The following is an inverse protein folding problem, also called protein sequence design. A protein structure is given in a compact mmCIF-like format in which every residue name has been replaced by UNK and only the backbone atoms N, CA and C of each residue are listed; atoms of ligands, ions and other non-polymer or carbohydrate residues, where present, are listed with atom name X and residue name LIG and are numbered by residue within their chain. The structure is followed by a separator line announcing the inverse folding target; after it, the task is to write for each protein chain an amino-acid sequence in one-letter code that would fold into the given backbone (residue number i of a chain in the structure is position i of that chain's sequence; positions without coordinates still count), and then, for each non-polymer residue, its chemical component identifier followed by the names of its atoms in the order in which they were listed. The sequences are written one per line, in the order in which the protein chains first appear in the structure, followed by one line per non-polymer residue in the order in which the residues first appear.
data_IF_041735509614
#
_entry.id   IF_041735509614
#
_cell.length_a   1.000
_cell.length_b   1.000
_cell.length_c   1.000
_cell.angle_alpha   90.00
_cell.angle_beta   90.00
_cell.angle_gamma   90.00
#
_symmetry.space_group_name_H-M   'P 1'
#
loop_
_entity.id
_entity.type
_entity.pdbx_description
1 polymer ?
#
# COMPACT_ATOMS: atom_id res chain seq x y z
N UNK A 1 15.28 46.49 0.62
CA UNK A 1 15.10 47.02 -0.54
C UNK A 1 13.89 45.86 -0.81
N UNK A 2 13.29 46.12 -2.28
CA UNK A 2 11.64 45.57 -2.90
C UNK A 2 11.81 45.35 -4.29
N UNK A 3 11.47 43.77 -5.01
CA UNK A 3 11.41 43.78 -6.16
C UNK A 3 10.10 43.94 -6.67
N UNK A 4 9.39 43.39 -6.02
CA UNK A 4 7.76 43.41 -5.93
C UNK A 4 6.96 44.03 -5.15
N UNK A 5 5.85 44.51 -5.04
CA UNK A 5 4.83 45.03 -4.36
C UNK A 5 4.95 44.46 -3.09
N UNK A 6 5.28 43.20 -2.77
CA UNK A 6 4.82 42.77 -1.32
C UNK A 6 5.81 42.14 -1.11
N UNK A 7 6.99 42.14 -1.66
CA UNK A 7 8.61 41.30 -0.95
C UNK A 7 9.08 41.58 -1.82
N UNK A 8 10.56 41.03 -1.59
CA UNK A 8 12.06 40.75 -2.41
C UNK A 8 11.45 39.16 -2.73
N UNK A 9 11.34 38.89 -4.23
CA UNK A 9 11.28 37.68 -4.74
C UNK A 9 12.83 37.46 -5.90
N UNK A 10 12.96 36.48 -5.53
CA UNK A 10 14.21 35.86 -6.18
C UNK A 10 13.99 34.51 -6.99
N UNK A 11 14.73 34.12 -7.20
CA UNK A 11 14.90 32.87 -8.06
C UNK A 11 15.55 31.50 -7.14
N UNK A 12 15.64 31.15 -6.44
CA UNK A 12 16.63 29.82 -5.74
C UNK A 12 16.71 28.84 -5.82
N UNK A 13 17.28 28.39 -5.99
CA UNK A 13 18.40 27.28 -6.59
C UNK A 13 18.06 26.10 -5.41
N UNK A 14 17.09 25.86 -5.16
CA UNK A 14 16.79 24.82 -3.86
C UNK A 14 16.53 23.36 -4.68
N UNK A 15 16.93 22.13 -4.16
CA UNK A 15 16.50 21.29 -4.76
C UNK A 15 15.11 20.79 -4.49
N UNK A 16 14.60 20.04 -5.20
CA UNK A 16 13.20 19.73 -5.30
C UNK A 16 12.56 18.77 -3.95
N UNK A 17 13.64 17.48 -4.36
CA UNK A 17 13.57 16.53 -2.89
C UNK A 17 13.60 17.19 -1.62
N UNK A 18 14.53 18.16 -1.86
CA UNK A 18 14.52 18.81 -0.22
C UNK A 18 13.41 19.81 0.48
N UNK A 19 12.94 20.30 -0.74
CA UNK A 19 11.74 21.65 -0.77
C UNK A 19 10.39 20.51 0.06
N UNK A 20 10.47 19.66 -0.79
CA UNK A 20 8.95 18.42 -0.82
C UNK A 20 9.00 17.74 0.70
N UNK A 21 9.97 17.39 1.11
CA UNK A 21 10.98 16.68 2.43
C UNK A 21 9.98 17.89 3.24
N UNK A 22 11.26 18.66 3.53
CA UNK A 22 10.34 20.43 4.60
C UNK A 22 9.33 20.66 4.63
N UNK A 23 8.47 20.42 2.97
CA UNK A 23 7.17 20.98 3.16
C UNK A 23 6.24 19.56 3.90
N UNK A 24 6.35 18.92 3.55
CA UNK A 24 5.92 17.66 4.22
C UNK A 24 5.45 17.49 5.42
N UNK A 25 7.31 17.68 6.17
CA UNK A 25 7.58 17.45 7.61
C UNK A 25 7.07 18.64 8.34
N UNK A 26 6.65 19.92 7.53
CA UNK A 26 5.92 20.77 8.32
C UNK A 26 4.76 20.65 8.29
N UNK A 27 4.14 20.18 7.39
CA UNK A 27 2.83 19.90 7.34
C UNK A 27 2.27 18.73 8.37
N UNK A 28 3.01 17.82 7.91
CA UNK A 28 2.69 16.57 9.31
C UNK A 28 3.25 16.91 10.96
N UNK A 29 3.98 17.19 10.41
CA UNK A 29 4.69 17.97 12.74
C UNK A 29 4.80 19.14 12.91
N UNK A 30 4.74 20.05 12.20
CA UNK A 30 4.33 21.56 12.27
C UNK A 30 5.20 21.94 12.80
N UNK A 31 6.49 21.61 12.79
CA UNK A 31 8.52 21.96 11.85
C UNK A 31 8.90 21.66 10.91
N UNK A 32 9.94 22.92 10.74
CA UNK A 32 10.82 22.66 9.75
C UNK A 32 11.93 23.37 9.60
N UNK A 33 12.99 23.31 8.55
CA UNK A 33 14.27 24.11 8.52
C UNK A 33 13.98 25.23 7.97
N UNK A 34 14.57 26.18 8.52
CA UNK A 34 14.64 27.36 7.67
C UNK A 34 15.07 27.76 6.23
N UNK A 35 14.10 28.10 5.45
CA UNK A 35 14.54 28.37 4.31
C UNK A 35 15.33 30.06 4.06
N UNK A 36 15.62 30.22 4.92
CA UNK A 36 16.52 31.39 4.85
C UNK A 36 18.23 31.87 5.15
N UNK A 37 18.37 31.74 3.90
CA UNK A 37 19.80 31.30 3.31
C UNK A 37 20.98 32.29 4.21
N UNK A 38 20.30 33.27 5.27
CA UNK A 38 21.41 33.65 5.56
C UNK A 38 21.95 32.98 7.55
N UNK A 39 21.33 32.71 7.82
CA UNK A 39 20.97 32.73 9.29
C UNK A 39 20.93 30.85 9.72
N UNK A 40 22.21 29.96 9.52
CA UNK A 40 22.12 28.53 10.27
C UNK A 40 21.19 27.56 9.84
N UNK A 41 21.53 26.92 10.46
CA UNK A 41 20.63 25.62 10.50
C UNK A 41 19.88 25.63 11.81
N UNK A 42 18.61 26.92 11.61
CA UNK A 42 17.93 27.20 12.09
C UNK A 42 16.52 26.30 12.46
N UNK A 43 15.48 25.83 12.90
CA UNK A 43 14.13 25.35 12.60
C UNK A 43 12.63 26.34 12.82
N UNK A 44 12.03 26.68 11.99
CA UNK A 44 10.87 26.85 12.04
C UNK A 44 9.84 26.19 13.11
N UNK A 45 8.84 26.65 13.42
CA UNK A 45 7.07 25.83 13.94
C UNK A 45 7.24 25.53 15.05
N UNK A 46 7.09 24.45 15.26
CA UNK A 46 7.00 23.59 17.04
C UNK A 46 7.91 23.12 17.18
N UNK A 47 8.48 24.01 18.45
CA UNK A 47 9.73 23.29 18.62
C UNK A 47 9.81 22.09 19.51
N UNK A 48 8.35 21.96 20.51
CA UNK A 48 8.38 21.36 21.77
C UNK A 48 8.52 20.10 20.63
N UNK A 49 7.74 20.17 19.31
CA UNK A 49 7.80 18.75 18.58
C UNK A 49 8.83 17.91 18.17
N UNK A 50 9.59 19.04 17.59
CA UNK A 50 11.15 18.87 17.42
C UNK A 50 12.09 18.28 18.06
N UNK A 51 11.79 18.68 19.66
CA UNK A 51 12.37 18.09 20.26
C UNK A 51 12.00 16.50 20.79
N UNK A 52 11.02 16.28 20.95
CA UNK A 52 10.16 15.01 20.88
C UNK A 52 10.73 14.27 20.16
N UNK A 53 10.67 14.68 18.65
CA UNK A 53 10.99 13.62 17.21
C UNK A 53 12.46 14.00 17.24
N UNK A 54 13.36 14.49 17.64
CA UNK A 54 14.74 14.68 17.55
C UNK A 54 15.14 15.28 16.46
N UNK A 55 14.14 16.20 15.35
CA UNK A 55 14.41 16.50 14.06
C UNK A 55 14.31 15.41 13.01
N UNK A 56 13.39 14.70 13.38
CA UNK A 56 13.16 13.39 11.94
C UNK A 56 12.10 14.06 11.42
N UNK A 57 12.56 13.86 9.44
CA UNK A 57 11.72 14.00 8.87
C UNK A 57 10.85 13.32 8.15
N UNK A 58 9.72 13.29 7.23
CA UNK A 58 8.99 12.69 6.97
C UNK A 58 9.75 11.33 6.56
N UNK A 59 10.60 11.66 5.72
CA UNK A 59 11.29 10.64 5.30
C UNK A 59 12.56 9.86 5.77
N UNK A 60 12.97 9.92 6.64
CA UNK A 60 13.97 9.67 7.90
C UNK A 60 13.39 9.35 8.85
N UNK A 61 12.19 8.65 8.68
CA UNK A 61 11.66 7.38 9.68
C UNK A 61 12.99 6.15 10.38
N UNK A 62 13.15 6.34 11.76
CA UNK A 62 13.73 5.47 12.58
C UNK A 62 13.14 3.73 11.86
N UNK A 63 14.19 3.10 11.97
CA UNK A 63 13.64 1.50 11.30
C UNK A 63 13.20 1.15 12.59
N UNK A 64 12.91 1.23 13.72
CA UNK A 64 11.94 0.69 14.75
C UNK A 64 10.52 1.11 14.80
N UNK A 65 9.93 2.44 14.16
CA UNK A 65 8.97 2.96 13.73
C UNK A 65 8.04 2.16 12.45
N UNK A 66 9.28 2.34 11.63
CA UNK A 66 8.52 1.39 10.57
C UNK A 66 8.00 -0.01 10.48
N UNK A 67 9.15 -0.81 11.88
CA UNK A 67 8.32 -2.13 11.87
C UNK A 67 6.96 -2.28 12.38
N UNK A 68 6.93 -0.92 13.33
CA UNK A 68 5.46 -1.05 14.49
C UNK A 68 4.73 -0.96 12.85
N UNK A 69 4.47 -0.02 12.35
CA UNK A 69 4.13 0.58 11.38
C UNK A 69 3.44 -0.82 10.24
N UNK A 70 4.46 -1.70 10.42
CA UNK A 70 4.03 -2.78 9.38
C UNK A 70 3.27 -3.97 10.39
N UNK A 71 3.63 -3.63 11.66
CA UNK A 71 2.88 -4.96 12.45
C UNK A 71 1.25 -4.18 12.24
N UNK A 72 1.18 -3.10 12.49
CA UNK A 72 0.00 -2.33 12.49
C UNK A 72 -0.62 -2.81 11.45
N UNK A 73 -0.41 -2.29 10.40
CA UNK A 73 -0.70 -2.86 8.99
C UNK A 73 -1.03 -4.35 8.63
N UNK A 74 -0.67 -5.30 9.39
CA UNK A 74 -0.53 -6.48 9.09
C UNK A 74 -2.06 -6.70 10.30
N UNK A 75 -2.24 -5.93 11.18
CA UNK A 75 -3.47 -6.58 12.29
C UNK A 75 -4.61 -6.09 11.38
N UNK A 76 -4.54 -4.06 11.12
CA UNK A 76 -5.52 -4.05 10.41
C UNK A 76 -6.00 -4.90 9.63
N UNK A 77 -5.04 -5.56 8.55
CA UNK A 77 -5.68 -5.96 7.26
C UNK A 77 -6.30 -7.59 7.91
N UNK A 78 -5.29 -7.91 9.04
CA UNK A 78 -6.39 -9.01 9.74
C UNK A 78 -7.45 -9.31 10.34
N UNK A 79 -7.41 -7.80 11.16
CA UNK A 79 -8.78 -8.01 11.67
C UNK A 79 -10.07 -7.69 10.16
N UNK A 80 -9.40 -6.39 8.80
CA UNK A 80 -10.76 -6.57 7.92
C UNK A 80 -11.03 -7.86 7.61
N UNK A 81 -10.53 -8.80 7.28
CA UNK A 81 -10.07 -10.63 7.13
C UNK A 81 -11.45 -11.34 7.93
N UNK A 82 -11.45 -10.87 9.20
CA UNK A 82 -12.17 -11.63 10.28
C UNK A 82 -13.33 -10.67 10.27
N UNK A 83 -13.97 -9.47 10.10
CA UNK A 83 -15.44 -8.88 10.06
C UNK A 83 -16.41 -9.69 9.31
N UNK A 84 -16.70 -11.25 9.71
CA UNK A 84 -18.00 -11.88 9.65
C UNK A 84 -17.87 -12.84 9.19
N UNK A 85 -16.57 -13.99 8.36
CA UNK A 85 -16.82 -15.21 8.35
C UNK A 85 -16.91 -16.09 9.33
N UNK A 86 -18.15 -17.00 9.00
CA UNK A 86 -18.34 -18.09 9.67
C UNK A 86 -17.27 -19.03 10.15
N UNK A 87 -16.94 -19.44 11.42
CA UNK A 87 -15.37 -19.80 11.40
C UNK A 87 -15.08 -21.28 11.11
N UNK A 88 -16.35 -22.14 10.68
CA UNK A 88 -16.74 -23.63 10.93
C UNK A 88 -16.61 -23.13 8.70
N UNK A 89 -16.85 -22.20 8.34
CA UNK A 89 -16.97 -22.29 6.45
C UNK A 89 -15.70 -21.89 5.92
N UNK A 90 -15.01 -21.25 7.12
CA UNK A 90 -13.58 -20.36 6.56
C UNK A 90 -12.23 -21.73 6.63
N UNK A 91 -12.70 -22.61 7.24
CA UNK A 91 -11.90 -23.91 7.68
C UNK A 91 -12.19 -24.78 6.73
N UNK A 92 -13.32 -24.74 6.31
CA UNK A 92 -13.36 -26.06 4.86
C UNK A 92 -13.25 -25.86 3.82
N UNK A 93 -12.38 -26.84 3.10
CA UNK A 93 -11.62 -26.35 2.16
C UNK A 93 -12.46 -26.14 0.74
N UNK A 94 -13.98 -26.41 1.21
CA UNK A 94 -15.11 -26.90 -0.11
C UNK A 94 -15.83 -25.66 -0.60
N UNK A 95 -15.94 -24.15 0.84
CA UNK A 95 -16.51 -23.15 0.63
C UNK A 95 -16.06 -21.94 -0.05
N UNK A 96 -16.44 -21.03 -0.50
CA UNK A 96 -16.09 -19.70 -1.04
C UNK A 96 -15.24 -19.12 0.22
N UNK A 97 -15.90 -19.13 1.09
CA UNK A 97 -14.87 -18.24 2.32
C UNK A 97 -13.61 -18.92 2.50
N UNK A 98 -13.26 -20.20 2.70
CA UNK A 98 -11.66 -20.56 2.63
C UNK A 98 -11.27 -20.18 1.34
N UNK A 99 -11.59 -19.94 0.13
CA UNK A 99 -11.14 -20.04 -0.97
C UNK A 99 -10.79 -18.04 -0.96
N UNK A 100 -11.87 -17.54 -0.55
CA UNK A 100 -11.32 -15.99 -0.53
C UNK A 100 -9.93 -15.97 0.79
N UNK A 101 -10.53 -16.42 1.49
CA UNK A 101 -9.07 -16.08 3.21
C UNK A 101 -7.62 -16.90 2.37
N UNK A 102 -8.02 -18.21 1.14
CA UNK A 102 -6.54 -18.64 0.92
C UNK A 102 -5.91 -17.88 -0.66
N UNK A 103 -6.58 -16.68 -0.69
CA UNK A 103 -7.09 -16.53 -2.19
C UNK A 103 -4.98 -15.74 -2.52
N UNK A 104 -4.60 -15.32 -1.13
CA UNK A 104 -3.54 -14.99 -1.03
C UNK A 104 -2.47 -15.33 -0.86
N UNK A 105 -2.13 -16.72 -1.99
CA UNK A 105 -1.07 -17.77 -1.26
C UNK A 105 0.49 -17.60 -0.96
N UNK A 106 1.28 -17.59 -0.67
CA UNK A 106 2.52 -17.48 0.01
C UNK A 106 3.43 -17.46 -1.71
N UNK A 107 3.03 -18.39 -2.67
CA UNK A 107 3.51 -18.39 -3.63
C UNK A 107 2.21 -17.59 -5.03
N UNK A 108 1.59 -17.26 -4.43
CA UNK A 108 0.91 -15.89 -5.70
C UNK A 108 1.70 -14.94 -5.47
N UNK A 109 2.47 -14.82 -6.46
CA UNK A 109 3.28 -13.48 -6.92
C UNK A 109 2.73 -12.31 -7.39
N UNK A 110 2.92 -11.24 -7.60
CA UNK A 110 2.14 -9.92 -7.93
C UNK A 110 1.53 -10.80 -9.63
N UNK A 111 -0.37 -10.59 -9.46
CA UNK A 111 -0.45 -11.48 -10.88
C UNK A 111 -0.78 -10.16 -11.60
N UNK A 112 0.40 -9.59 -11.91
CA UNK A 112 0.59 -8.49 -12.92
C UNK A 112 1.05 -9.47 -14.90
N UNK A 113 0.40 -10.98 -14.76
CA UNK A 113 -0.17 -11.21 -16.05
C UNK A 113 -0.78 -12.01 -16.11
N UNK A 114 -2.34 -11.88 -15.37
CA UNK A 114 -2.83 -12.80 -15.45
C UNK A 114 -3.84 -12.81 -16.47
N UNK A 115 -3.74 -12.93 -17.75
CA UNK A 115 -4.66 -12.84 -19.06
C UNK A 115 -6.31 -13.79 -18.57
N UNK A 116 -6.87 -13.18 -18.74
CA UNK A 116 -8.15 -12.84 -18.24
C UNK A 116 -8.90 -13.76 -19.52
N UNK A 117 -8.46 -14.02 -20.45
CA UNK A 117 -8.93 -15.22 -21.21
C UNK A 117 -8.10 -16.74 -21.17
N UNK A 118 -9.05 -17.28 -20.99
CA UNK A 118 -8.67 -19.27 -21.27
C UNK A 118 -8.57 -19.23 -22.61
N UNK A 119 -7.54 -19.49 -23.19
CA UNK A 119 -6.87 -19.79 -24.62
C UNK A 119 -8.02 -20.90 -25.11
N UNK A 120 -8.34 -20.26 -26.47
CA UNK A 120 -9.15 -21.59 -27.01
C UNK A 120 -9.27 -23.00 -26.59
N UNK A 121 -7.87 -22.88 -26.75
CA UNK A 121 -7.20 -24.82 -26.26
C UNK A 121 -8.20 -25.31 -24.78
N UNK A 122 -7.75 -24.33 -23.53
CA UNK A 122 -8.58 -24.61 -22.56
C UNK A 122 -10.00 -24.84 -22.60
N UNK A 123 -10.72 -23.94 -23.47
CA UNK A 123 -12.03 -23.54 -23.69
C UNK A 123 -12.53 -25.14 -24.38
N UNK A 124 -11.70 -25.59 -25.28
CA UNK A 124 -12.04 -26.85 -26.39
C UNK A 124 -11.80 -27.76 -25.18
N UNK A 125 -10.61 -27.61 -24.33
CA UNK A 125 -10.74 -28.96 -23.31
C UNK A 125 -11.60 -28.94 -22.35
N UNK A 126 -12.20 -28.01 -21.70
CA UNK A 126 -13.44 -27.95 -20.85
C UNK A 126 -14.50 -28.22 -21.35
N UNK A 127 -15.17 -27.78 -22.63
CA UNK A 127 -16.10 -28.87 -23.54
C UNK A 127 -15.95 -30.01 -23.85
N UNK A 128 -14.52 -30.68 -24.42
CA UNK A 128 -14.95 -31.71 -24.37
C UNK A 128 -14.98 -32.87 -23.20
N UNK A 129 -14.52 -32.18 -22.17
CA UNK A 129 -14.96 -33.08 -20.54
C UNK A 129 -15.74 -33.24 -20.44
N UNK A 130 -16.78 -31.88 -20.66
CA UNK A 130 -18.24 -31.53 -20.19
C UNK A 130 -19.20 -32.95 -21.19
N UNK A 131 -19.02 -32.71 -22.58
CA UNK A 131 -19.75 -33.56 -23.57
C UNK A 131 -18.96 -35.04 -22.64
N UNK A 132 -17.72 -35.62 -22.80
CA UNK A 132 -17.75 -36.58 -22.11
C UNK A 132 -17.98 -37.25 -21.12
N UNK A 133 -18.11 -36.17 -20.28
CA UNK A 133 -19.09 -36.46 -19.11
C UNK A 133 -20.57 -36.68 -19.31
N UNK A 134 -21.18 -35.72 -20.10
CA UNK A 134 -22.34 -36.46 -20.86
C UNK A 134 -22.97 -37.58 -21.14
N UNK A 135 -21.48 -37.78 -22.37
CA UNK A 135 -21.67 -39.31 -23.00
C UNK A 135 -21.77 -40.53 -21.84
N UNK A 136 -20.97 -40.52 -21.14
CA UNK A 136 -20.80 -41.45 -19.98
C UNK A 136 -21.90 -41.32 -18.36
N UNK A 137 -22.40 -40.19 -18.31
CA UNK A 137 -23.96 -40.17 -17.31
C UNK A 137 -25.38 -40.46 -18.48
N UNK A 138 -25.27 -40.45 -20.06
CA UNK A 138 -26.13 -41.13 -20.55
C UNK A 138 -26.56 -42.41 -21.14
N UNK A 139 -24.69 -43.36 -20.71
CA UNK A 139 -24.77 -44.55 -21.27
C UNK A 139 -25.77 -45.40 -19.80
N UNK A 140 -25.50 -44.71 -18.65
CA UNK A 140 -26.24 -46.02 -17.21
C UNK A 140 -27.48 -45.74 -17.13
N UNK A 141 -28.12 -46.16 -18.35
CA UNK A 141 -29.68 -46.14 -18.50
C UNK A 141 -30.23 -46.75 -19.69
N UNK A 142 -29.74 -47.87 -20.04
CA UNK A 142 -30.26 -48.91 -20.98
C UNK A 142 -30.30 -50.03 -20.48
#
# INVERSE_FOLDING_TARGET
MRNHKLGFVEDAAIDSFVFDEQYNTFHKYGFAADPSASAGNNYIGDLDVLEKNNGISVYNIPQHEQKKRKIEKKTEAAEEDDDGMDKEEAENPATDAWLMKNRKSPWAGKKEGLQSELTEEQKKYAEEHARKKEEKAGGEKG
#
